data_IF_306056788128
#
_entry.id   IF_306056788128
#
_cell.length_a   1.000
_cell.length_b   1.000
_cell.length_c   1.000
_cell.angle_alpha   90.00
_cell.angle_beta   90.00
_cell.angle_gamma   90.00
#
_symmetry.space_group_name_H-M   'P 1'
#
loop_
_entity.id
_entity.type
_entity.pdbx_description
1 polymer ?
#
# COMPACT_ATOMS: atom_id res chain seq x y z
N UNK A 1 4.33 30.63 -26.40
CA UNK A 1 3.31 29.68 -25.04
C UNK A 1 3.71 28.32 -25.08
N UNK A 2 4.30 27.98 -23.75
CA UNK A 2 5.36 26.85 -23.61
C UNK A 2 5.78 26.87 -22.26
N UNK A 3 5.04 27.40 -21.05
CA UNK A 3 5.89 27.53 -19.94
C UNK A 3 4.25 27.24 -18.77
N UNK A 4 3.69 25.57 -18.90
CA UNK A 4 2.74 25.69 -17.54
C UNK A 4 2.41 24.25 -17.66
N UNK A 5 2.96 23.33 -18.21
CA UNK A 5 2.64 21.60 -17.57
C UNK A 5 4.14 20.71 -16.61
N UNK A 6 4.78 21.85 -16.39
CA UNK A 6 6.06 21.46 -15.48
C UNK A 6 5.52 21.35 -13.64
N UNK A 7 4.69 22.89 -13.73
CA UNK A 7 4.46 23.18 -12.47
C UNK A 7 3.27 22.46 -11.83
N UNK A 8 1.60 21.93 -12.20
CA UNK A 8 0.91 21.37 -12.00
C UNK A 8 1.40 19.70 -11.47
N UNK A 9 2.17 19.19 -11.92
CA UNK A 9 2.35 18.01 -11.60
C UNK A 9 3.34 17.73 -9.92
N UNK A 10 4.17 19.14 -9.63
CA UNK A 10 4.98 19.12 -8.34
C UNK A 10 4.08 19.12 -7.45
N UNK A 11 2.90 20.00 -7.46
CA UNK A 11 2.09 20.46 -5.74
C UNK A 11 0.90 18.98 -5.69
N UNK A 12 1.10 18.55 -7.15
CA UNK A 12 -0.28 17.14 -6.99
C UNK A 12 -0.05 16.03 -5.82
N UNK A 13 1.20 15.69 -5.82
CA UNK A 13 2.03 14.87 -4.91
C UNK A 13 2.35 14.77 -3.49
N UNK A 14 2.51 16.46 -3.52
CA UNK A 14 2.39 16.48 -2.41
C UNK A 14 1.20 16.46 -1.01
N UNK A 15 -0.05 17.18 -1.70
CA UNK A 15 -1.29 17.21 -1.01
C UNK A 15 -2.17 16.10 -0.74
N UNK A 16 -1.77 15.00 -2.03
CA UNK A 16 -2.12 13.57 -1.80
C UNK A 16 -1.55 12.69 -0.80
N UNK A 17 -0.46 12.29 -0.53
CA UNK A 17 0.39 11.77 -0.04
C UNK A 17 0.01 11.51 1.77
N UNK A 18 -0.07 12.36 2.26
CA UNK A 18 -0.39 12.60 3.64
C UNK A 18 -1.68 12.05 4.48
N UNK A 19 -2.86 12.65 3.23
CA UNK A 19 -4.09 12.24 3.41
C UNK A 19 -4.40 10.55 3.07
N UNK A 20 -3.22 10.41 1.79
CA UNK A 20 -3.41 8.75 1.13
C UNK A 20 -2.78 7.65 2.83
N UNK A 21 -2.06 8.30 3.29
CA UNK A 21 -1.10 7.51 4.43
C UNK A 21 -1.74 7.58 5.83
N UNK A 22 -2.80 9.05 6.22
CA UNK A 22 -3.61 8.59 7.21
C UNK A 22 -4.74 7.82 6.76
N UNK A 23 -5.15 7.78 5.55
CA UNK A 23 -6.70 6.99 5.18
C UNK A 23 -5.75 5.21 4.74
N UNK A 24 -4.91 5.46 4.83
CA UNK A 24 -4.46 3.94 4.76
C UNK A 24 -4.05 3.80 5.90
N UNK A 25 -3.81 4.13 7.21
CA UNK A 25 -3.84 3.98 8.54
C UNK A 25 -5.11 3.58 9.33
N UNK A 26 -6.13 4.47 9.01
CA UNK A 26 -7.58 4.49 9.59
C UNK A 26 -8.15 2.68 9.17
N UNK A 27 -7.74 2.58 7.98
CA UNK A 27 -8.47 1.92 6.68
C UNK A 27 -7.78 0.61 7.57
N UNK A 28 -6.47 0.32 7.71
CA UNK A 28 -5.98 -0.90 8.16
C UNK A 28 -6.50 -1.08 9.39
N UNK A 29 -6.65 0.31 10.85
CA UNK A 29 -7.28 -0.21 11.79
C UNK A 29 -8.51 -0.65 11.90
N UNK A 30 -8.95 -0.13 10.80
CA UNK A 30 -10.56 -0.76 10.85
C UNK A 30 -10.58 -2.29 10.23
N UNK A 31 -9.85 -2.56 9.35
CA UNK A 31 -9.52 -3.90 8.82
C UNK A 31 -9.42 -4.71 10.07
N UNK A 32 -8.40 -4.56 11.05
CA UNK A 32 -7.89 -5.19 12.27
C UNK A 32 -8.97 -5.90 13.33
N UNK A 33 -9.57 -4.08 13.39
CA UNK A 33 -10.95 -3.98 14.28
C UNK A 33 -12.05 -5.30 13.97
N UNK A 34 -11.79 -5.39 12.31
CA UNK A 34 -13.09 -5.98 12.26
C UNK A 34 -12.32 -7.90 12.10
N UNK A 35 -11.19 -8.27 11.87
CA UNK A 35 -10.77 -9.41 12.12
C UNK A 35 -10.42 -9.77 13.65
N UNK A 36 -10.40 -8.72 14.86
CA UNK A 36 -10.86 -8.89 16.08
C UNK A 36 -12.03 -9.81 16.60
N UNK A 37 -12.85 -9.01 16.16
CA UNK A 37 -14.61 -8.73 16.41
C UNK A 37 -14.96 -10.11 16.05
N UNK A 38 -14.34 -11.06 14.41
CA UNK A 38 -14.89 -12.08 14.09
C UNK A 38 -14.16 -13.17 13.99
N UNK A 39 -12.88 -12.89 14.82
CA UNK A 39 -11.77 -13.77 15.63
C UNK A 39 -11.08 -14.51 14.49
N UNK A 40 -11.01 -13.48 13.38
CA UNK A 40 -10.46 -14.02 12.21
C UNK A 40 -9.15 -13.90 12.14
N UNK A 41 -8.17 -14.80 11.98
CA UNK A 41 -6.32 -15.07 12.16
C UNK A 41 -6.38 -14.55 10.47
N UNK A 42 -5.03 -14.21 10.23
CA UNK A 42 -4.98 -14.25 9.11
C UNK A 42 -4.96 -15.50 7.64
N UNK A 43 -4.79 -16.61 8.29
CA UNK A 43 -4.79 -17.94 7.72
C UNK A 43 -6.63 -18.04 7.02
N UNK A 44 -7.72 -17.62 8.31
CA UNK A 44 -9.18 -17.66 8.11
C UNK A 44 -9.53 -16.85 6.71
N UNK A 45 -8.39 -15.54 6.76
CA UNK A 45 -8.95 -13.84 6.33
C UNK A 45 -8.10 -14.19 4.76
N UNK A 46 -7.04 -15.29 4.31
CA UNK A 46 -6.82 -16.18 2.92
C UNK A 46 -7.65 -16.84 2.46
N UNK A 47 -8.36 -17.84 3.37
CA UNK A 47 -9.32 -18.41 2.78
C UNK A 47 -10.63 -18.00 2.43
N UNK A 48 -11.68 -16.85 3.07
CA UNK A 48 -12.31 -16.63 3.28
C UNK A 48 -12.23 -15.27 1.56
N UNK A 49 -10.94 -14.92 1.69
CA UNK A 49 -10.62 -14.18 0.55
C UNK A 49 -10.89 -14.83 -0.59
N UNK A 50 -10.33 -16.01 -0.91
CA UNK A 50 -10.51 -17.34 -1.98
C UNK A 50 -12.03 -17.89 -2.09
N UNK A 51 -13.05 -17.78 -0.38
CA UNK A 51 -14.18 -18.00 -0.94
C UNK A 51 -15.01 -17.34 -1.46
N UNK A 52 -14.46 -15.82 -1.42
CA UNK A 52 -15.22 -14.57 -2.06
C UNK A 52 -15.26 -14.73 -3.36
N UNK A 53 -13.82 -14.51 -3.82
CA UNK A 53 -13.15 -14.89 -5.08
C UNK A 53 -13.82 -15.78 -6.06
N UNK A 54 -14.11 -17.32 -5.19
CA UNK A 54 -14.79 -18.38 -5.97
C UNK A 54 -16.28 -18.01 -6.23
N UNK A 55 -16.88 -17.55 -5.21
CA UNK A 55 -18.13 -17.36 -5.15
C UNK A 55 -18.80 -16.01 -6.24
N UNK A 56 -17.72 -14.81 -6.39
CA UNK A 56 -17.86 -13.96 -7.64
C UNK A 56 -17.77 -14.81 -8.63
N UNK A 57 -16.52 -15.93 -9.20
CA UNK A 57 -16.40 -16.09 -10.48
C UNK A 57 -17.19 -17.66 -10.70
N UNK A 58 -17.98 -18.07 -9.43
CA UNK A 58 -18.79 -19.14 -9.93
C UNK A 58 -20.33 -18.65 -10.36
N UNK A 59 -20.41 -17.86 -10.84
CA UNK A 59 -21.57 -17.34 -11.15
C UNK A 59 -22.90 -17.46 -10.75
N UNK A 60 -22.97 -17.21 -9.04
CA UNK A 60 -24.36 -17.37 -8.85
C UNK A 60 -24.60 -18.78 -8.05
N UNK A 61 -24.01 -19.76 -8.78
CA UNK A 61 -24.56 -20.93 -8.78
C UNK A 61 -24.50 -22.33 -7.71
N UNK A 62 -23.66 -21.79 -7.40
CA UNK A 62 -22.39 -23.35 -6.31
C UNK A 62 -22.38 -22.61 -5.11
N UNK A 63 -22.10 -21.85 -4.32
CA UNK A 63 -21.63 -21.89 -2.99
C UNK A 63 -22.25 -20.74 -2.01
N UNK A 64 -23.85 -20.57 -1.86
CA UNK A 64 -24.56 -19.69 -1.50
C UNK A 64 -24.50 -20.24 -0.31
N UNK A 65 -24.85 -19.53 1.23
CA UNK A 65 -25.39 -19.59 2.18
C UNK A 65 -27.46 -20.66 2.37
N UNK A 66 -27.82 -20.47 0.79
CA UNK A 66 -28.83 -20.65 0.09
C UNK A 66 -28.57 -22.61 0.15
N UNK A 67 -27.70 -23.14 0.13
CA UNK A 67 -27.57 -24.10 -0.61
C UNK A 67 -27.07 -24.82 1.34
N UNK A 68 -26.32 -24.55 1.98
CA UNK A 68 -26.23 -24.69 3.00
C UNK A 68 -28.10 -24.95 4.11
N UNK A 69 -28.69 -24.01 3.85
CA UNK A 69 -30.02 -23.71 4.35
C UNK A 69 -30.90 -24.20 3.54
N UNK A 70 -30.92 -24.85 2.05
CA UNK A 70 -31.53 -25.69 1.17
C UNK A 70 -30.97 -27.07 1.91
N UNK A 71 -30.09 -27.76 2.28
CA UNK A 71 -29.64 -28.51 2.64
C UNK A 71 -30.30 -28.81 4.35
N UNK A 72 -30.42 -27.76 5.25
CA UNK A 72 -31.00 -28.03 6.23
C UNK A 72 -32.73 -27.66 5.98
N UNK A 73 -33.35 -27.18 5.32
CA UNK A 73 -34.48 -27.46 4.73
C UNK A 73 -35.13 -29.01 4.52
N UNK A 74 -34.50 -29.27 3.28
CA UNK A 74 -34.31 -30.86 2.79
C UNK A 74 -34.34 -32.02 4.04
N UNK A 75 -33.37 -31.81 4.70
CA UNK A 75 -33.27 -32.67 6.12
C UNK A 75 -34.37 -32.88 6.78
N UNK A 76 -34.60 -31.37 7.44
CA UNK A 76 -36.03 -31.69 7.93
C UNK A 76 -37.13 -32.33 7.31
N UNK A 77 -37.32 -31.70 5.75
CA UNK A 77 -38.53 -32.30 5.32
C UNK A 77 -38.34 -33.52 5.23
N UNK A 78 -37.43 -34.37 5.13
CA UNK A 78 -37.04 -35.67 4.85
C UNK A 78 -37.13 -36.38 5.99
N UNK A 79 -36.71 -35.94 7.14
CA UNK A 79 -37.25 -36.34 8.24
C UNK A 79 -38.94 -36.45 8.80
N UNK A 80 -39.27 -35.46 8.55
CA UNK A 80 -40.78 -35.42 8.78
C UNK A 80 -41.57 -36.58 8.01
N UNK A 81 -41.14 -36.51 6.64
CA UNK A 81 -41.59 -37.13 6.29
C UNK A 81 -41.22 -39.12 5.87
N UNK A 82 -40.33 -39.68 6.27
CA UNK A 82 -40.12 -40.24 7.14
C UNK A 82 -41.12 -40.76 8.48
N UNK A 83 -41.25 -40.02 8.95
CA UNK A 83 -41.75 -40.26 10.46
C UNK A 83 -43.38 -40.03 9.91
N UNK A 84 -43.74 -39.44 9.45
CA UNK A 84 -45.42 -39.72 9.08
C UNK A 84 -45.56 -40.82 8.40
N UNK A 85 -44.96 -41.08 7.09
CA UNK A 85 -44.63 -42.29 6.30
C UNK A 85 -44.48 -44.02 6.94
N UNK A 86 -44.40 -43.44 8.34
CA UNK A 86 -43.27 -44.75 9.17
C UNK A 86 -44.93 -44.84 10.22
N UNK A 87 -45.36 -43.84 10.51
CA UNK A 87 -46.83 -43.47 11.70
C UNK A 87 -47.98 -43.93 10.70
N UNK A 88 -47.99 -43.83 9.29
CA UNK A 88 -49.03 -44.19 8.41
C UNK A 88 -48.90 -45.94 8.24
N UNK A 89 -47.22 -46.63 8.39
CA UNK A 89 -47.49 -47.79 8.18
C UNK A 89 -47.87 -48.68 9.09
N UNK A 90 -47.86 -47.79 10.21
CA UNK A 90 -48.28 -48.89 11.76
C UNK A 90 -49.82 -48.55 11.88
N UNK A 91 -50.10 -47.80 11.40
CA UNK A 91 -51.56 -47.30 12.20
C UNK A 91 -52.40 -47.77 10.65
N UNK A 92 -52.04 -48.62 9.36
CA UNK A 92 -53.44 -48.97 8.06
C UNK A 92 -53.08 -50.69 8.71
N UNK A 93 -54.28 -51.14 8.67
CA UNK A 93 -53.77 -52.72 8.26
C UNK A 93 -54.25 -52.90 6.94
N UNK A 94 -53.31 -52.23 5.77
CA UNK A 94 -53.01 -52.61 4.32
C UNK A 94 -52.60 -54.10 3.91
N UNK A 95 -52.97 -54.40 2.59
CA UNK A 95 -52.53 -55.36 1.75
C UNK A 95 -51.09 -55.15 2.34
N UNK A 96 -50.30 -56.39 2.09
CA UNK A 96 -48.76 -56.59 1.99
C UNK A 96 -47.55 -55.97 0.99
N UNK A 97 -48.19 -56.00 0.02
CA UNK A 97 -48.14 -55.38 -1.43
C UNK A 97 -48.01 -53.83 -1.52
N UNK A 98 -49.02 -53.00 -0.45
CA UNK A 98 -48.81 -51.72 -0.48
C UNK A 98 -47.81 -51.18 0.90
N UNK A 99 -47.98 -51.93 2.21
CA UNK A 99 -46.98 -51.77 3.12
C UNK A 99 -45.54 -52.36 3.03
N UNK A 100 -45.23 -53.17 1.93
CA UNK A 100 -43.62 -53.01 1.08
C UNK A 100 -43.16 -52.38 0.55
N UNK A 101 -44.33 -51.30 -0.47
CA UNK A 101 -44.09 -50.05 -0.95
C UNK A 101 -43.87 -48.93 -0.11
N UNK A 102 -44.47 -48.88 0.63
CA UNK A 102 -44.74 -47.79 1.80
C UNK A 102 -42.49 -48.07 2.53
N UNK A 103 -42.76 -49.73 3.17
CA UNK A 103 -40.72 -49.72 3.59
C UNK A 103 -40.14 -49.34 2.81
N UNK A 104 -39.99 -49.84 1.31
CA UNK A 104 -39.53 -49.50 0.56
C UNK A 104 -38.83 -47.84 0.26
N UNK A 105 -40.06 -47.13 -0.24
CA UNK A 105 -39.86 -45.29 0.09
C UNK A 105 -39.06 -45.21 1.20
N UNK A 106 -39.67 -45.55 2.44
CA UNK A 106 -38.85 -45.35 3.56
C UNK A 106 -37.66 -45.42 3.83
N UNK A 107 -36.83 -46.33 3.30
CA UNK A 107 -35.48 -47.20 2.90
C UNK A 107 -34.45 -46.08 2.09
N UNK A 108 -35.42 -45.78 1.28
CA UNK A 108 -35.01 -45.18 -0.04
C UNK A 108 -34.77 -43.31 0.69
N UNK A 109 -35.82 -42.72 1.00
CA UNK A 109 -35.79 -42.01 1.71
C UNK A 109 -34.55 -41.73 3.53
N UNK A 110 -34.56 -42.77 4.41
CA UNK A 110 -33.27 -42.45 4.89
C UNK A 110 -32.18 -42.71 4.33
N UNK A 111 -31.76 -43.54 3.19
CA UNK A 111 -30.25 -43.15 2.27
C UNK A 111 -29.69 -41.52 1.79
N UNK A 112 -31.24 -41.31 1.23
CA UNK A 112 -31.18 -40.01 0.62
C UNK A 112 -30.94 -39.17 2.03
N UNK A 113 -31.39 -39.39 3.33
CA UNK A 113 -31.68 -38.55 4.22
C UNK A 113 -30.07 -38.14 4.86
N UNK A 114 -29.14 -39.70 4.78
CA UNK A 114 -28.24 -39.80 5.46
C UNK A 114 -26.56 -39.24 3.87
N UNK A 115 -27.32 -39.09 2.92
CA UNK A 115 -26.73 -38.73 1.79
C UNK A 115 -26.65 -36.95 1.99
N UNK A 116 -27.76 -36.47 2.44
CA UNK A 116 -28.28 -35.00 3.10
C UNK A 116 -27.46 -34.40 3.66
N UNK A 117 -27.46 -35.38 4.92
CA UNK A 117 -26.48 -35.14 5.90
C UNK A 117 -24.99 -35.32 5.95
N UNK A 118 -24.45 -36.11 5.03
CA UNK A 118 -23.12 -36.14 4.44
C UNK A 118 -23.11 -34.59 4.01
N UNK A 119 -23.84 -35.02 2.91
CA UNK A 119 -22.97 -33.15 2.14
C UNK A 119 -22.99 -31.81 3.57
N UNK A 120 -24.17 -31.91 4.12
CA UNK A 120 -24.20 -30.58 5.10
C UNK A 120 -23.30 -31.10 6.12
N UNK A 121 -22.63 -31.88 6.42
CA UNK A 121 -21.07 -31.95 7.08
C UNK A 121 -19.97 -32.02 6.12
N UNK A 122 -19.98 -32.18 5.54
CA UNK A 122 -19.02 -31.56 4.10
C UNK A 122 -18.51 -30.26 4.17
N UNK A 123 -20.00 -29.31 3.85
CA UNK A 123 -20.07 -28.26 4.15
C UNK A 123 -19.86 -27.59 5.14
N UNK A 124 -18.34 -27.15 5.86
CA UNK A 124 -17.98 -26.56 7.63
C UNK A 124 -19.07 -25.14 7.04
N UNK A 125 -20.02 -25.05 7.46
CA UNK A 125 -20.26 -23.67 7.81
C UNK A 125 -19.60 -22.97 8.85
N UNK A 126 -18.42 -22.35 8.82
CA UNK A 126 -17.84 -21.71 9.57
C UNK A 126 -18.55 -20.36 10.30
N UNK A 127 -20.00 -20.41 10.10
CA UNK A 127 -20.95 -19.38 10.92
C UNK A 127 -21.16 -18.12 9.69
N UNK A 128 -20.16 -17.84 9.34
CA UNK A 128 -20.04 -16.38 8.73
C UNK A 128 -20.64 -16.43 7.49
N UNK A 129 -21.73 -16.12 7.43
CA UNK A 129 -22.49 -15.48 6.06
C UNK A 129 -21.42 -14.50 5.32
N UNK A 130 -21.66 -15.08 3.76
CA UNK A 130 -20.74 -14.72 2.73
C UNK A 130 -20.49 -13.08 2.22
N UNK A 131 -21.46 -12.31 3.13
CA UNK A 131 -21.91 -10.71 2.54
C UNK A 131 -20.62 -10.33 4.40
N UNK A 132 -20.60 -10.92 5.22
CA UNK A 132 -19.79 -10.69 5.91
C UNK A 132 -18.18 -10.90 5.60
N UNK A 133 -18.24 -11.83 5.01
CA UNK A 133 -16.31 -12.26 4.39
C UNK A 133 -16.26 -11.19 3.57
N UNK A 134 -17.45 -10.57 2.22
CA UNK A 134 -17.36 -9.98 1.27
C UNK A 134 -17.31 -8.34 2.06
N UNK A 135 -17.68 -7.91 3.39
CA UNK A 135 -17.36 -6.89 3.49
C UNK A 135 -15.65 -6.98 4.55
N UNK A 136 -15.13 -8.10 4.76
CA UNK A 136 -14.02 -8.03 5.04
C UNK A 136 -13.13 -7.58 3.76
N UNK A 137 -13.07 -8.72 3.07
CA UNK A 137 -12.46 -8.68 1.51
C UNK A 137 -12.67 -7.01 0.62
N UNK A 138 -13.91 -6.18 1.18
CA UNK A 138 -13.43 -5.55 0.17
C UNK A 138 -12.91 -4.05 1.16
N UNK A 139 -12.85 -4.57 2.68
CA UNK A 139 -11.40 -3.75 3.33
C UNK A 139 -10.61 -4.06 2.94
N UNK A 140 -9.75 -5.25 2.99
CA UNK A 140 -8.53 -5.71 2.42
C UNK A 140 -8.25 -5.05 1.21
N UNK A 141 -9.21 -4.93 0.22
CA UNK A 141 -9.04 -4.40 -1.42
C UNK A 141 -9.12 -3.30 -1.40
N UNK A 142 -9.00 -2.38 0.23
CA UNK A 142 -9.15 -0.79 0.34
C UNK A 142 -7.74 -0.73 0.85
N UNK A 143 -7.51 -1.47 1.54
CA UNK A 143 -5.73 -1.47 2.03
C UNK A 143 -5.03 -1.62 0.73
N UNK A 144 -5.21 -2.74 0.24
CA UNK A 144 -4.26 -3.27 -0.76
C UNK A 144 -3.96 -1.86 -1.82
N UNK A 145 -4.85 -1.25 -2.20
CA UNK A 145 -4.88 -0.20 -3.69
C UNK A 145 -4.20 1.25 -2.79
N UNK A 146 -4.98 1.40 -1.21
CA UNK A 146 -4.05 2.13 -0.98
C UNK A 146 -3.12 2.04 -0.45
N UNK A 147 -2.10 1.17 -0.37
CA UNK A 147 -1.06 0.88 -0.17
C UNK A 147 -0.18 1.04 -1.35
N UNK A 148 -0.63 0.40 -2.52
CA UNK A 148 -0.15 0.65 -3.97
C UNK A 148 -0.40 2.02 -4.07
N UNK A 149 -0.85 2.77 -4.26
CA UNK A 149 -1.50 3.96 -4.00
C UNK A 149 -0.29 4.67 -3.25
N UNK A 150 -0.01 4.59 -2.44
CA UNK A 150 1.31 5.46 -1.28
C UNK A 150 2.23 4.43 -1.70
N UNK A 151 2.77 3.51 -2.83
CA UNK A 151 4.66 2.87 -3.16
C UNK A 151 4.51 3.95 -4.14
N UNK A 152 2.97 4.10 -5.30
CA UNK A 152 3.23 5.19 -6.17
C UNK A 152 4.08 6.55 -5.84
N UNK A 153 3.36 7.28 -4.56
CA UNK A 153 3.41 8.35 -4.07
C UNK A 153 4.96 8.78 -4.11
N UNK A 154 5.50 7.89 -3.58
CA UNK A 154 6.87 7.62 -2.63
C UNK A 154 7.62 7.71 -3.75
N UNK A 155 7.63 6.86 -4.98
CA UNK A 155 8.31 6.59 -6.15
C UNK A 155 8.16 8.22 -7.28
N UNK A 156 7.31 8.40 -7.31
CA UNK A 156 7.50 10.21 -7.74
C UNK A 156 8.27 10.49 -6.51
N UNK A 157 7.95 10.78 -5.37
CA UNK A 157 8.53 12.16 -4.72
C UNK A 157 10.35 11.91 -4.63
N UNK A 158 10.46 10.77 -4.71
CA UNK A 158 11.56 9.64 -4.96
C UNK A 158 12.48 10.40 -6.21
N UNK A 159 11.82 10.35 -7.47
CA UNK A 159 12.05 10.55 -8.68
C UNK A 159 12.34 12.71 -8.85
N UNK A 160 10.89 13.25 -8.04
CA UNK A 160 10.96 15.05 -8.21
C UNK A 160 12.78 15.24 -7.21
N UNK A 161 12.60 14.13 -6.17
CA UNK A 161 14.17 14.58 -5.52
C UNK A 161 15.62 14.45 -6.53
N UNK A 162 15.33 13.47 -7.12
CA UNK A 162 16.50 12.97 -8.18
C UNK A 162 16.76 14.07 -9.01
N UNK A 163 15.41 14.09 -10.17
CA UNK A 163 15.31 15.41 -11.04
C UNK A 163 16.13 17.01 -9.98
N UNK A 164 15.13 17.05 -9.22
CA UNK A 164 15.78 18.60 -8.62
C UNK A 164 17.74 18.66 -8.51
N UNK A 165 18.06 17.29 -7.57
CA UNK A 165 19.71 16.93 -7.57
C UNK A 165 20.32 17.14 -8.91
N UNK A 166 19.77 16.21 -10.55
CA UNK A 166 20.25 16.87 -11.38
C UNK A 166 20.46 17.86 -12.50
N UNK A 167 19.29 18.73 -12.03
CA UNK A 167 18.79 20.09 -12.27
C UNK A 167 19.84 21.34 -11.75
N UNK A 168 20.48 20.47 -10.49
CA UNK A 168 21.03 21.59 -9.49
C UNK A 168 22.38 20.96 -10.31
N UNK A 169 22.99 19.99 -11.04
CA UNK A 169 24.26 19.84 -11.05
C UNK A 169 24.40 20.24 -12.79
N UNK A 170 23.09 20.53 -13.29
CA UNK A 170 23.52 20.47 -14.51
C UNK A 170 23.39 22.16 -14.97
N UNK A 171 23.24 22.62 -14.34
CA UNK A 171 22.73 24.64 -14.10
C UNK A 171 24.54 25.05 -13.66
N UNK A 172 25.09 24.10 -12.13
CA UNK A 172 26.21 24.42 -12.19
C UNK A 172 27.61 23.95 -13.33
N UNK A 173 27.22 23.18 -13.60
CA UNK A 173 27.92 22.89 -14.93
C UNK A 173 27.67 24.02 -15.88
N UNK A 174 26.77 24.30 -16.60
CA UNK A 174 26.66 25.70 -17.21
C UNK A 174 27.54 26.98 -16.90
N UNK A 175 27.24 26.99 -15.68
CA UNK A 175 27.61 28.20 -15.04
C UNK A 175 29.04 28.41 -14.61
N UNK A 176 29.81 26.97 -14.40
CA UNK A 176 31.42 27.21 -14.69
C UNK A 176 31.61 26.86 -16.13
N UNK A 177 30.74 26.94 -16.90
CA UNK A 177 31.40 26.98 -18.20
C UNK A 177 31.35 28.56 -19.10
N UNK A 178 29.78 28.92 -18.56
CA UNK A 178 30.36 30.40 -18.94
C UNK A 178 31.27 31.04 -18.48
N UNK A 179 31.22 30.72 -17.09
CA UNK A 179 32.32 31.50 -15.95
C UNK A 179 33.90 31.57 -16.85
N UNK A 180 34.36 30.47 -17.14
CA UNK A 180 35.57 30.14 -17.83
C UNK A 180 35.76 31.20 -18.92
N UNK A 181 34.25 30.91 -20.37
CA UNK A 181 34.05 31.92 -21.03
C UNK A 181 34.15 32.91 -20.92
N UNK A 182 34.11 33.42 -19.84
CA UNK A 182 33.43 34.64 -19.50
C UNK A 182 35.42 35.66 -18.67
N UNK A 183 35.91 34.65 -18.30
CA UNK A 183 37.30 35.07 -17.88
C UNK A 183 38.48 34.96 -18.98
N UNK A 184 38.40 34.06 -20.06
CA UNK A 184 39.07 33.50 -20.56
C UNK A 184 39.37 34.72 -22.05
N UNK A 185 38.58 35.77 -22.39
CA UNK A 185 38.48 36.92 -23.02
C UNK A 185 38.71 36.30 -24.26
N UNK A 186 38.36 35.34 -25.09
CA UNK A 186 39.06 34.44 -26.10
C UNK A 186 38.18 34.50 -27.32
N UNK A 187 37.40 35.44 -27.68
CA UNK A 187 36.32 36.00 -28.41
C UNK A 187 35.95 37.22 -29.25
N UNK A 188 36.55 37.55 -30.09
CA UNK A 188 36.39 39.66 -31.15
C UNK A 188 35.32 39.22 -31.04
N UNK A 189 34.16 40.30 -30.52
CA UNK A 189 33.18 40.74 -30.82
C UNK A 189 32.03 40.73 -29.71
N UNK A 190 31.89 41.40 -28.49
CA UNK A 190 30.83 41.59 -27.85
C UNK A 190 30.06 40.74 -27.10
N UNK A 191 30.42 39.33 -26.58
CA UNK A 191 29.51 38.43 -26.12
C UNK A 191 29.79 38.72 -24.47
N UNK A 192 30.56 39.36 -24.08
CA UNK A 192 30.56 39.56 -22.33
C UNK A 192 29.29 40.08 -21.83
N UNK A 193 28.77 40.71 -21.99
CA UNK A 193 27.52 41.63 -21.46
C UNK A 193 26.41 40.50 -21.41
N UNK A 194 26.21 40.24 -22.69
CA UNK A 194 25.24 38.84 -22.83
C UNK A 194 25.71 37.59 -21.59
N UNK A 195 26.79 37.08 -21.74
CA UNK A 195 27.33 36.25 -21.08
C UNK A 195 26.91 36.14 -19.38
N UNK A 196 27.42 37.65 -19.39
CA UNK A 196 27.53 38.11 -17.73
C UNK A 196 25.44 37.74 -17.34
N UNK A 197 24.97 38.81 -18.11
CA UNK A 197 23.01 38.45 -17.69
C UNK A 197 22.88 37.03 -17.88
N UNK A 198 23.60 36.51 -19.04
CA UNK A 198 23.25 34.62 -18.69
C UNK A 198 23.25 34.27 -17.14
N UNK A 199 24.49 34.41 -17.05
CA UNK A 199 25.27 33.99 -15.41
C UNK A 199 24.41 34.62 -14.47
N UNK A 200 24.29 35.58 -14.35
CA UNK A 200 23.10 36.27 -12.57
C UNK A 200 21.66 35.77 -13.44
N UNK A 201 21.17 35.03 -14.32
CA UNK A 201 20.66 34.75 -14.27
C UNK A 201 20.34 32.69 -14.43
N UNK A 202 21.60 32.21 -14.50
CA UNK A 202 21.41 31.10 -14.09
C UNK A 202 21.82 30.60 -12.56
N UNK A 203 22.64 31.92 -11.74
CA UNK A 203 22.72 32.26 -10.56
C UNK A 203 21.19 31.82 -9.62
N UNK A 204 20.37 32.90 -10.26
CA UNK A 204 18.91 33.23 -9.50
C UNK A 204 18.44 31.65 -10.18
N UNK A 205 18.28 31.16 -11.30
CA UNK A 205 18.03 29.75 -11.47
C UNK A 205 18.35 28.99 -10.47
N UNK A 206 19.74 28.54 -9.83
CA UNK A 206 20.53 27.67 -8.84
C UNK A 206 19.58 27.72 -7.45
N UNK A 207 19.62 29.58 -7.17
CA UNK A 207 19.33 29.93 -6.04
C UNK A 207 17.54 29.39 -5.94
N UNK A 208 16.46 29.38 -6.72
CA UNK A 208 15.37 29.15 -6.64
C UNK A 208 15.36 27.40 -6.94
N UNK A 209 16.37 26.72 -7.72
CA UNK A 209 16.30 25.30 -7.43
C UNK A 209 16.79 24.77 -5.73
N UNK A 210 17.97 25.15 -5.10
CA UNK A 210 18.21 24.84 -3.58
C UNK A 210 16.86 24.90 -2.99
N UNK A 211 16.20 26.29 -3.02
CA UNK A 211 15.34 26.18 -2.03
C UNK A 211 14.19 26.04 -2.64
N UNK A 212 13.92 25.31 -3.85
CA UNK A 212 12.92 24.14 -3.73
C UNK A 212 13.41 22.71 -3.25
N UNK A 213 14.81 22.35 -3.15
CA UNK A 213 14.84 21.25 -2.63
C UNK A 213 15.18 21.04 -1.36
N UNK A 214 15.23 22.28 -0.62
CA UNK A 214 15.03 22.32 0.79
C UNK A 214 13.83 22.39 1.26
N UNK A 215 12.91 23.34 0.64
CA UNK A 215 11.04 22.86 0.75
C UNK A 215 10.64 21.57 0.77
N UNK A 216 10.99 20.49 -0.31
CA UNK A 216 10.77 19.37 -0.41
C UNK A 216 11.62 18.33 0.50
N UNK A 217 12.93 18.56 0.61
CA UNK A 217 13.31 17.88 2.04
C UNK A 217 12.92 17.71 3.04
N UNK A 218 12.50 19.01 3.48
CA UNK A 218 11.65 18.98 5.32
C UNK A 218 10.54 18.71 5.24
N UNK A 219 9.35 18.79 3.66
CA UNK A 219 8.69 18.02 3.61
C UNK A 219 8.13 16.55 3.54
N UNK A 220 9.25 15.90 2.72
CA UNK A 220 9.71 14.77 2.82
C UNK A 220 9.72 13.58 3.87
N UNK A 221 10.87 14.76 4.57
CA UNK A 221 11.24 14.09 5.74
C UNK A 221 10.24 13.32 7.02
N UNK A 222 8.65 14.15 6.98
CA UNK A 222 7.80 13.98 7.37
C UNK A 222 6.93 12.64 7.18
N UNK A 223 6.98 12.38 5.99
CA UNK A 223 5.98 10.79 5.27
C UNK A 223 7.23 9.78 5.05
N UNK A 224 8.51 10.05 4.72
CA UNK A 224 9.24 9.04 4.84
C UNK A 224 9.30 8.30 5.78
N UNK A 225 9.18 9.26 7.31
CA UNK A 225 9.66 8.98 8.73
C UNK A 225 8.04 8.24 9.65
N UNK A 226 7.26 8.23 8.58
CA UNK A 226 6.43 8.00 9.78
C UNK A 226 6.01 6.16 10.11
N UNK A 227 7.31 5.88 10.46
CA UNK A 227 7.15 3.96 10.68
C UNK A 227 7.29 3.91 12.46
N UNK A 228 6.67 3.82 12.89
CA UNK A 228 6.31 4.02 14.57
C UNK A 228 7.70 3.05 14.72
N UNK A 229 8.81 3.55 15.54
CA UNK A 229 9.90 3.22 15.93
C UNK A 229 9.23 2.01 17.28
N UNK A 230 8.93 0.94 17.32
CA UNK A 230 8.79 0.17 18.57
C UNK A 230 10.18 -0.61 19.13
N UNK A 231 11.44 0.02 19.57
CA UNK A 231 11.78 -0.18 20.41
C UNK A 231 13.21 -0.61 19.82
N UNK A 232 14.22 0.17 20.86
CA UNK A 232 15.54 0.29 21.17
C UNK A 232 16.89 0.34 20.05
N UNK A 233 18.13 0.87 21.26
CA UNK A 233 18.46 2.20 20.82
C UNK A 233 20.14 1.27 19.79
N UNK A 234 20.40 2.40 18.43
CA UNK A 234 21.56 2.18 18.56
C UNK A 234 22.00 4.13 17.96
N UNK A 235 22.58 4.46 18.83
CA UNK A 235 23.05 6.03 18.03
C UNK A 235 24.04 5.61 17.61
N UNK A 236 24.05 6.54 16.18
CA UNK A 236 24.79 6.60 15.41
C UNK A 236 24.66 8.05 14.57
N UNK A 237 24.65 9.41 15.04
CA UNK A 237 24.46 10.57 15.15
C UNK A 237 25.66 10.17 13.06
N UNK A 238 25.45 10.41 12.04
CA UNK A 238 26.37 10.91 11.02
C UNK A 238 26.64 12.17 10.80
N UNK A 239 27.42 13.19 11.71
CA UNK A 239 27.76 14.40 11.44
C UNK A 239 28.35 14.93 10.37
N UNK A 240 27.49 15.51 9.51
CA UNK A 240 27.66 16.05 8.14
C UNK A 240 28.73 17.67 8.24
N UNK A 241 29.07 18.00 9.10
CA UNK A 241 29.46 19.59 9.54
C UNK A 241 30.96 19.39 9.26
N UNK A 242 31.62 18.48 9.58
CA UNK A 242 33.35 18.71 9.36
C UNK A 242 34.33 18.30 7.99
N UNK A 243 34.44 19.56 7.18
CA UNK A 243 35.58 19.33 6.44
C UNK A 243 35.19 20.47 5.37
N UNK A 244 35.37 21.80 5.96
CA UNK A 244 36.07 22.87 5.45
C UNK A 244 36.41 23.98 5.93
N UNK A 245 37.85 23.55 6.81
CA UNK A 245 38.83 24.67 7.32
C UNK A 245 40.36 23.94 7.29
N UNK A 246 40.79 24.17 6.08
CA UNK A 246 42.35 23.79 5.44
C UNK A 246 42.66 25.18 5.68
N UNK A 247 43.78 25.00 6.73
CA UNK A 247 44.91 26.15 7.22
C UNK A 247 45.92 26.34 5.46
N UNK A 248 46.01 27.74 5.46
CA UNK A 248 46.95 27.73 4.54
C UNK A 248 48.05 29.02 5.56
N UNK A 249 48.79 28.07 5.80
CA UNK A 249 50.18 28.75 6.70
C UNK A 249 51.22 29.03 5.71
N UNK A 250 51.38 30.36 5.89
CA UNK A 250 52.29 31.18 4.77
C UNK A 250 53.45 32.06 5.83
N UNK A 251 54.48 30.82 5.53
CA UNK A 251 55.97 31.75 6.52
C UNK A 251 55.65 33.04 6.00
N UNK A 252 56.80 33.97 7.00
CA UNK A 252 57.27 34.98 6.59
C UNK A 252 58.33 35.19 8.20
N UNK A 253 59.87 34.65 7.39
CA UNK A 253 60.56 34.81 7.65
C UNK A 253 61.41 35.43 8.16
N UNK A 254 61.63 36.51 9.61
CA UNK A 254 62.65 37.87 8.97
C UNK A 254 63.21 37.48 10.30
N UNK A 255 64.69 37.14 10.28
CA UNK A 255 65.37 37.07 11.27
C UNK A 255 66.67 38.28 10.99
N UNK A 256 66.81 38.60 12.02
CA UNK A 256 68.21 39.29 12.73
C UNK A 256 67.66 41.23 12.43
N UNK A 257 68.18 42.07 13.82
CA UNK A 257 69.18 41.59 14.71
C UNK A 257 68.50 43.01 15.30
N UNK A 258 69.29 42.54 16.86
CA UNK A 258 69.38 43.88 18.07
C UNK A 258 68.94 43.19 18.96
N UNK A 259 70.10 42.59 19.80
CA UNK A 259 70.02 43.06 21.49
C UNK A 259 72.06 43.22 21.63
N UNK A 260 71.58 44.38 22.20
CA UNK A 260 73.56 44.58 22.83
C UNK A 260 73.20 44.17 23.90
N UNK A 261 73.80 43.84 24.56
CA UNK A 261 74.71 43.90 26.20
C UNK A 261 75.67 43.42 26.62
N UNK A 262 76.50 44.41 27.55
CA UNK A 262 77.46 44.62 28.66
C UNK A 262 79.11 44.60 27.64
#
# INVERSE_FOLDING_TARGET
MALKVGTVVEDVAFDEILPTVEKTLEVTGSLKKMQDQLHCCDDMLKQWVADVQQWASSGNAATSPVDARGLQISIKGLFVSICQKKHYLYRQNDRNKRCQKISQKIAQEKKRLLEEIQRYIQHPDDGVDIITKKKLFDQLMLVSRLTEEKQILVKEMMQHCQYLKDSVAKVQSMMATVSVCTQTGSYPNGFTEEGFKGLISLKRKLHDLRLKQQTVACTYRGVLEPTPRLVEEEEGEIDWQHDISSDDEDEDDDAEVGLKSD
#
